data_IF_717072570439
#
_entry.id   IF_717072570439
#
_cell.length_a   1.000
_cell.length_b   1.000
_cell.length_c   1.000
_cell.angle_alpha   90.00
_cell.angle_beta   90.00
_cell.angle_gamma   90.00
#
_symmetry.space_group_name_H-M   'P 1'
#
loop_
_entity.id
_entity.type
_entity.pdbx_description
1 polymer ?
#
# COMPACT_ATOMS: atom_id res chain seq x y z
N UNK A 1 -19.22 -11.16 1.78
CA UNK A 1 -18.75 -10.75 2.73
C UNK A 1 -20.01 -11.80 3.67
N UNK A 2 -19.85 -12.44 4.74
CA UNK A 2 -20.61 -12.65 5.17
C UNK A 2 -20.88 -12.42 6.98
N UNK A 3 -21.60 -11.12 7.13
CA UNK A 3 -21.79 -10.44 8.21
C UNK A 3 -22.28 -10.97 8.86
N UNK A 4 -21.77 -12.00 9.92
CA UNK A 4 -22.55 -12.76 10.61
C UNK A 4 -22.20 -11.86 12.11
N UNK A 5 -23.62 -11.05 12.98
CA UNK A 5 -23.82 -10.50 14.06
C UNK A 5 -23.63 -10.65 14.88
N UNK A 6 -22.45 -11.52 15.57
CA UNK A 6 -22.22 -12.48 16.93
C UNK A 6 -22.24 -11.29 18.05
N UNK A 7 -23.16 -10.86 18.81
CA UNK A 7 -23.78 -10.37 19.70
C UNK A 7 -23.33 -11.09 21.12
N UNK A 8 -22.40 -11.38 21.55
CA UNK A 8 -22.01 -12.50 23.17
C UNK A 8 -22.39 -11.94 24.07
N UNK A 9 -23.24 -11.97 24.69
CA UNK A 9 -23.52 -11.20 25.91
C UNK A 9 -22.89 -12.30 27.15
N UNK A 10 -21.70 -11.61 27.14
CA UNK A 10 -20.74 -11.63 28.31
C UNK A 10 -20.87 -11.47 29.68
N UNK A 11 -21.78 -11.98 30.94
CA UNK A 11 -21.98 -10.99 31.49
C UNK A 11 -20.92 -10.66 32.66
N UNK A 12 -20.77 -9.05 32.57
CA UNK A 12 -19.94 -8.70 33.21
C UNK A 12 -20.99 -7.12 33.64
N UNK A 13 -20.67 -7.02 34.70
CA UNK A 13 -21.88 -5.82 34.67
C UNK A 13 -21.26 -4.19 34.98
N UNK A 14 -21.28 -4.22 33.63
CA UNK A 14 -21.22 -2.86 33.11
C UNK A 14 -22.00 -3.05 31.28
N UNK A 15 -22.67 -1.52 31.46
CA UNK A 15 -23.56 -2.15 30.12
C UNK A 15 -22.36 -1.16 28.92
N UNK A 16 -21.68 -2.31 28.79
CA UNK A 16 -20.85 -1.98 27.27
C UNK A 16 -21.34 -3.34 26.20
N UNK A 17 -21.14 -2.23 25.14
CA UNK A 17 -21.56 -2.82 23.55
C UNK A 17 -20.07 -3.17 23.46
N UNK A 18 -19.67 -4.28 23.41
CA UNK A 18 -18.47 -4.83 22.45
C UNK A 18 -18.90 -4.97 20.77
N UNK A 19 -18.15 -4.23 20.29
CA UNK A 19 -18.22 -4.65 18.91
C UNK A 19 -16.77 -5.29 18.56
N UNK A 20 -17.45 -6.18 17.37
CA UNK A 20 -16.45 -7.71 17.18
C UNK A 20 -15.78 -7.49 15.54
N UNK A 21 -14.53 -6.65 15.44
CA UNK A 21 -14.28 -6.46 13.24
C UNK A 21 -13.35 -7.86 13.56
N UNK A 22 -14.07 -8.57 12.33
CA UNK A 22 -13.04 -9.58 11.97
C UNK A 22 -12.75 -9.35 10.70
N UNK A 23 -11.31 -9.38 10.87
CA UNK A 23 -10.18 -9.01 9.68
C UNK A 23 -10.12 -10.51 8.68
N UNK A 24 -10.33 -10.59 6.99
CA UNK A 24 -10.32 -12.14 6.81
C UNK A 24 -9.00 -11.68 5.86
N UNK A 25 -8.17 -12.81 6.41
CA UNK A 25 -6.76 -12.87 6.22
C UNK A 25 -6.08 -12.36 4.33
N UNK A 26 -7.10 -13.09 3.63
CA UNK A 26 -7.22 -12.64 2.28
C UNK A 26 -7.59 -11.34 1.80
N UNK A 27 -8.48 -10.51 2.40
CA UNK A 27 -8.83 -9.64 1.84
C UNK A 27 -7.88 -8.88 2.29
N UNK A 28 -7.18 -8.40 3.15
CA UNK A 28 -5.79 -7.76 3.51
C UNK A 28 -4.80 -7.90 3.01
N UNK A 29 -4.54 -9.60 2.43
CA UNK A 29 -3.46 -9.55 1.62
C UNK A 29 -3.81 -8.81 -0.01
N UNK A 30 -5.22 -8.79 -0.16
CA UNK A 30 -5.33 -7.86 -1.04
C UNK A 30 -4.92 -6.89 -1.31
N UNK A 31 -5.80 -6.06 -0.24
CA UNK A 31 -5.54 -4.63 -0.43
C UNK A 31 -4.26 -4.01 -0.34
N UNK A 32 -3.39 -4.95 0.45
CA UNK A 32 -1.93 -4.38 0.43
C UNK A 32 -0.69 -5.08 -0.52
N UNK A 33 -1.40 -5.48 -1.35
CA UNK A 33 -0.89 -6.04 -2.39
C UNK A 33 0.32 -5.21 -3.36
N UNK A 34 -0.27 -4.37 -3.43
CA UNK A 34 0.55 -3.26 -4.58
C UNK A 34 1.78 -2.26 -3.53
N UNK A 35 0.45 -2.43 -2.22
CA UNK A 35 1.59 -1.63 -1.12
C UNK A 35 1.64 -2.01 -0.06
N UNK A 36 2.79 -2.19 0.49
CA UNK A 36 3.09 -2.39 1.96
C UNK A 36 2.67 -1.16 3.27
N UNK A 37 1.57 -1.73 3.98
CA UNK A 37 1.43 -0.43 5.12
C UNK A 37 2.64 0.09 5.93
N UNK A 38 2.77 1.55 5.78
CA UNK A 38 3.79 1.86 6.20
C UNK A 38 4.15 1.93 7.84
N UNK A 39 3.14 1.25 8.66
CA UNK A 39 3.30 1.01 10.26
C UNK A 39 4.63 -0.47 9.80
N UNK A 40 4.42 -1.47 8.74
CA UNK A 40 5.42 -2.31 8.88
C UNK A 40 6.63 -2.25 7.92
N UNK A 41 7.06 -0.59 7.63
CA UNK A 41 8.36 -0.58 7.40
C UNK A 41 9.33 -0.06 8.39
N UNK A 42 11.04 -1.07 8.20
CA UNK A 42 11.66 -1.29 9.69
C UNK A 42 12.41 -0.16 9.34
N UNK A 43 11.98 1.31 8.83
CA UNK A 43 12.46 2.38 9.27
C UNK A 43 11.34 3.63 9.82
N UNK A 44 10.05 3.05 9.82
CA UNK A 44 9.27 3.48 11.13
C UNK A 44 9.94 3.75 12.20
N UNK A 45 11.04 4.12 12.36
CA UNK A 45 11.40 4.94 13.49
C UNK A 45 10.10 5.91 13.83
N UNK A 46 9.20 4.81 14.66
CA UNK A 46 8.49 5.73 15.64
C UNK A 46 8.82 7.05 16.61
N UNK A 47 9.06 7.91 15.96
CA UNK A 47 10.36 8.80 16.50
C UNK A 47 9.55 8.92 17.77
N UNK A 48 10.17 8.40 18.91
CA UNK A 48 10.03 8.98 20.13
C UNK A 48 9.37 10.24 20.61
N UNK A 49 9.54 11.45 19.65
CA UNK A 49 8.68 12.90 19.56
C UNK A 49 7.20 12.30 20.08
N UNK A 50 7.05 12.83 21.26
CA UNK A 50 6.03 13.44 22.15
C UNK A 50 5.03 12.42 21.23
N UNK A 51 4.90 11.46 21.80
CA UNK A 51 3.38 10.26 21.78
C UNK A 51 2.47 11.48 22.94
N UNK A 52 2.31 12.45 22.59
CA UNK A 52 0.84 12.35 23.24
C UNK A 52 -0.49 11.58 23.04
N UNK A 53 -0.47 11.02 24.24
CA UNK A 53 -1.13 9.69 24.79
C UNK A 53 -3.07 10.84 24.55
N UNK A 54 -3.11 10.92 22.89
CA UNK A 54 -4.36 11.22 22.65
C UNK A 54 -4.98 9.73 22.61
N UNK A 55 -5.78 10.16 23.39
CA UNK A 55 -6.77 9.05 23.78
C UNK A 55 -7.57 8.75 22.83
N UNK A 56 -7.33 7.71 22.04
CA UNK A 56 -7.58 7.35 20.18
C UNK A 56 -9.00 6.72 20.37
N UNK A 57 -9.55 6.60 21.77
CA UNK A 57 -11.00 5.85 21.82
C UNK A 57 -11.79 6.52 21.74
N UNK A 58 -11.73 8.22 21.62
CA UNK A 58 -12.72 8.80 20.84
C UNK A 58 -12.92 8.76 19.20
N UNK A 59 -11.87 8.31 18.35
CA UNK A 59 -11.47 8.40 16.87
C UNK A 59 -11.93 7.10 16.34
N UNK A 60 -11.34 5.83 17.38
CA UNK A 60 -11.99 4.41 17.37
C UNK A 60 -12.83 4.59 17.24
N UNK A 61 -14.32 4.98 18.35
CA UNK A 61 -15.76 5.71 18.41
C UNK A 61 -16.14 5.81 17.09
N UNK A 62 -15.99 6.66 16.90
CA UNK A 62 -16.45 7.64 15.35
C UNK A 62 -15.94 6.79 14.01
N UNK A 63 -14.96 6.21 14.33
CA UNK A 63 -15.16 5.21 12.98
C UNK A 63 -16.11 3.68 13.31
N UNK A 64 -16.17 3.28 14.48
CA UNK A 64 -17.34 2.26 14.57
C UNK A 64 -18.72 2.97 14.52
N UNK A 65 -18.90 4.44 14.95
CA UNK A 65 -20.31 4.82 14.76
C UNK A 65 -20.72 4.93 12.96
N UNK A 66 -19.36 5.87 12.03
CA UNK A 66 -19.54 5.49 10.73
C UNK A 66 -19.49 3.93 9.81
N UNK A 67 -19.02 3.10 10.22
CA UNK A 67 -19.11 1.79 10.28
C UNK A 67 -20.19 1.19 10.56
N UNK A 68 -21.53 1.53 11.40
CA UNK A 68 -22.69 0.67 11.77
C UNK A 68 -24.08 1.74 11.00
N UNK A 69 -23.63 2.73 10.55
CA UNK A 69 -24.29 3.37 9.27
C UNK A 69 -24.34 2.94 8.12
N UNK A 70 -23.40 2.53 7.85
CA UNK A 70 -23.08 1.46 6.51
C UNK A 70 -23.89 0.11 6.43
N UNK A 71 -23.65 -0.36 7.75
CA UNK A 71 -24.69 -1.51 7.95
C UNK A 71 -25.77 -1.40 7.70
N UNK A 72 -26.46 -0.50 8.65
CA UNK A 72 -28.04 -0.16 8.42
C UNK A 72 -28.39 0.84 6.97
N UNK A 73 -27.41 1.22 6.07
CA UNK A 73 -27.64 1.35 4.75
C UNK A 73 -26.45 0.99 3.86
N UNK A 74 -26.85 -0.78 3.75
CA UNK A 74 -25.85 -1.28 2.57
C UNK A 74 -26.01 -1.06 1.29
N UNK A 75 -27.42 -0.33 0.82
CA UNK A 75 -27.15 0.34 -0.36
C UNK A 75 -26.11 1.49 -0.93
N UNK A 76 -25.87 2.35 -0.10
CA UNK A 76 -24.33 3.17 -0.51
C UNK A 76 -22.95 2.61 -0.07
N UNK A 77 -22.82 1.47 0.20
CA UNK A 77 -21.56 0.81 0.06
C UNK A 77 -21.31 0.40 -0.88
N UNK A 78 -20.12 0.66 -1.27
CA UNK A 78 -19.04 -0.03 -2.88
C UNK A 78 -18.07 -0.79 -2.16
N UNK A 79 -17.36 -1.36 -2.72
CA UNK A 79 -16.09 -2.07 -2.48
C UNK A 79 -15.11 -1.14 -2.37
N UNK A 80 -14.67 -0.89 -3.02
CA UNK A 80 -14.47 0.60 -2.84
C UNK A 80 -13.89 1.03 -1.58
N UNK A 81 -15.48 1.67 -0.90
CA UNK A 81 -15.89 2.34 0.35
C UNK A 81 -14.77 1.29 1.39
N UNK A 82 -15.51 0.20 1.41
CA UNK A 82 -14.91 -1.22 2.65
C UNK A 82 -13.72 -1.17 2.64
N UNK A 83 -13.03 -1.34 1.31
CA UNK A 83 -11.32 -0.94 1.38
C UNK A 83 -10.58 0.43 2.08
N UNK A 84 -11.17 1.19 1.36
CA UNK A 84 -11.16 2.17 2.37
C UNK A 84 -11.16 2.29 4.25
N UNK A 85 -12.55 2.20 4.45
CA UNK A 85 -12.29 1.66 6.04
C UNK A 85 -11.78 0.69 6.25
N UNK A 86 -11.33 -0.37 5.90
CA UNK A 86 -10.29 -1.33 6.20
C UNK A 86 -9.08 -0.69 6.64
N UNK A 87 -8.79 0.02 5.25
CA UNK A 87 -7.08 0.79 5.16
C UNK A 87 -7.62 1.77 6.51
N UNK A 88 -8.41 2.44 6.97
CA UNK A 88 -8.45 3.65 8.13
C UNK A 88 -8.32 2.75 9.32
N UNK A 89 -9.06 1.94 9.70
CA UNK A 89 -8.92 1.30 10.63
C UNK A 89 -7.72 1.11 11.16
N UNK A 90 -7.15 0.11 9.97
CA UNK A 90 -5.46 -0.26 10.49
C UNK A 90 -4.39 0.95 10.76
N UNK A 91 -4.70 1.80 10.08
CA UNK A 91 -4.16 3.45 10.55
C UNK A 91 -4.40 4.01 12.10
N UNK A 92 -5.60 3.93 11.96
CA UNK A 92 -5.99 4.30 13.62
C UNK A 92 -5.12 3.66 14.54
N UNK A 93 -5.52 2.02 14.59
CA UNK A 93 -4.81 1.16 15.21
C UNK A 93 -3.42 1.13 15.61
N UNK A 94 -2.68 1.91 14.45
CA UNK A 94 -1.34 2.04 14.07
C UNK A 94 -0.92 3.37 15.28
N UNK A 95 -2.05 4.28 15.29
CA UNK A 95 -1.54 5.07 16.19
C UNK A 95 -2.08 5.36 17.49
N UNK A 96 -2.61 3.86 18.19
CA UNK A 96 -3.04 3.68 19.37
C UNK A 96 -1.89 3.32 20.12
N UNK A 97 -2.04 3.05 21.63
CA UNK A 97 -0.61 2.69 22.10
C UNK A 97 -0.40 1.25 22.18
N UNK A 98 -1.45 0.63 21.40
CA UNK A 98 -1.29 -0.74 20.90
C UNK A 98 -0.62 -1.14 19.75
N UNK A 99 0.08 -0.39 19.14
CA UNK A 99 0.71 -0.42 17.66
C UNK A 99 1.90 -1.68 17.13
N UNK A 100 2.21 -1.36 18.64
CA UNK A 100 3.10 -2.78 18.63
C UNK A 100 2.42 -4.64 18.12
N UNK A 101 1.04 -4.31 18.93
CA UNK A 101 0.78 -5.61 18.95
C UNK A 101 0.14 -5.49 17.35
N UNK A 102 -0.32 -4.60 16.53
CA UNK A 102 -1.31 -4.08 15.50
C UNK A 102 0.16 -4.67 14.12
N UNK A 103 1.10 -4.39 14.69
CA UNK A 103 2.15 -4.86 13.89
C UNK A 103 2.96 -6.30 13.66
N UNK A 104 3.00 -6.72 15.01
CA UNK A 104 2.71 -8.28 15.28
C UNK A 104 1.63 -9.11 14.44
N UNK A 105 0.56 -8.69 14.45
CA UNK A 105 -0.22 -9.52 14.02
C UNK A 105 -0.68 -9.22 12.19
N UNK A 106 -0.22 -7.86 11.59
CA UNK A 106 0.00 -7.66 10.65
C UNK A 106 1.48 -8.19 9.98
N UNK A 107 2.28 -8.51 10.78
CA UNK A 107 3.15 -9.00 10.11
C UNK A 107 3.27 -10.66 9.91
N UNK A 108 2.10 -10.71 10.98
CA UNK A 108 1.92 -12.59 10.53
C UNK A 108 0.81 -12.71 9.43
N UNK A 109 0.44 -12.13 8.76
CA UNK A 109 -0.75 -11.80 7.42
C UNK A 109 0.42 -12.56 6.16
N UNK A 110 1.30 -11.76 6.84
CA UNK A 110 2.76 -11.58 5.51
C UNK A 110 3.54 -12.36 6.02
N UNK A 111 4.18 -13.78 5.11
CA UNK A 111 5.19 -14.64 5.65
C UNK A 111 6.26 -13.70 5.66
N UNK A 112 7.46 -14.06 6.44
CA UNK A 112 8.74 -13.13 6.39
C UNK A 112 9.05 -13.35 5.35
N UNK A 113 9.68 -14.30 4.37
CA UNK A 113 10.14 -14.03 3.32
C UNK A 113 9.34 -13.00 2.01
N UNK A 114 7.42 -13.14 2.43
CA UNK A 114 7.28 -12.25 1.61
C UNK A 114 6.84 -10.99 1.45
N UNK A 115 6.98 -10.66 2.89
CA UNK A 115 7.06 -9.13 3.42
C UNK A 115 8.54 -8.64 3.21
N UNK A 116 9.92 -9.37 3.42
CA UNK A 116 10.90 -8.90 2.83
C UNK A 116 11.13 -8.76 1.75
N UNK A 117 10.82 -10.53 0.40
CA UNK A 117 10.43 -9.84 -0.81
C UNK A 117 9.83 -8.51 -1.28
N UNK A 118 9.01 -7.83 -0.81
CA UNK A 118 7.75 -7.01 -1.18
C UNK A 118 8.56 -5.61 -0.96
N UNK A 119 9.24 -5.38 0.06
CA UNK A 119 10.17 -4.65 0.62
C UNK A 119 11.36 -3.89 -0.37
N UNK A 120 12.23 -5.28 -0.66
CA UNK A 120 13.18 -5.11 -2.00
C UNK A 120 12.70 -4.53 -3.00
N UNK A 121 11.74 -4.93 -3.39
CA UNK A 121 11.40 -4.55 -4.64
C UNK A 121 10.62 -3.16 -4.75
N UNK A 122 10.19 -2.54 -2.98
CA UNK A 122 9.53 -1.13 -3.06
C UNK A 122 10.69 -0.25 -3.36
N UNK A 123 11.42 -0.68 -2.14
CA UNK A 123 13.09 0.31 -2.17
C UNK A 123 13.81 0.24 -3.32
N UNK A 124 13.81 -0.22 -4.08
CA UNK A 124 14.55 -0.48 -5.41
C UNK A 124 13.67 -0.16 -6.73
N UNK A 125 12.31 0.45 -6.73
CA UNK A 125 11.42 1.12 -7.69
C UNK A 125 11.96 1.63 -8.54
N UNK A 126 12.76 2.76 -8.08
CA UNK A 126 13.10 4.11 -8.77
C UNK A 126 14.77 4.05 -9.10
N UNK A 127 15.27 3.20 -8.38
CA UNK A 127 16.42 3.06 -8.69
C UNK A 127 17.41 2.47 -10.24
N UNK A 128 18.58 1.96 -10.20
CA UNK A 128 18.92 2.12 -11.54
C UNK A 128 19.42 0.28 -11.12
N UNK A 129 18.93 0.10 -10.28
CA UNK A 129 19.30 -1.76 -9.66
C UNK A 129 17.96 -2.47 -10.73
N UNK A 130 19.09 -3.46 -11.30
CA UNK A 130 19.01 -4.36 -12.02
C UNK A 130 18.10 -5.63 -11.58
N UNK A 131 17.52 -6.89 -12.22
CA UNK A 131 16.96 -7.68 -12.13
C UNK A 131 17.57 -8.88 -11.25
N UNK A 132 18.64 -8.63 -11.83
CA UNK A 132 19.88 -9.68 -11.05
C UNK A 132 20.00 -9.15 -10.03
N UNK A 133 20.50 -8.30 -9.61
CA UNK A 133 20.70 -7.55 -8.21
C UNK A 133 19.23 -7.87 -6.82
N UNK A 134 18.06 -7.22 -7.60
CA UNK A 134 16.78 -7.41 -6.88
C UNK A 134 16.89 -9.49 -6.24
N UNK A 135 17.09 -10.27 -7.51
CA UNK A 135 17.20 -11.74 -6.75
C UNK A 135 18.59 -11.60 -5.97
N UNK A 136 18.92 -11.19 -5.86
CA UNK A 136 19.90 -11.22 -5.26
C UNK A 136 20.16 -10.60 -3.71
N UNK A 137 19.46 -9.46 -3.45
CA UNK A 137 18.87 -9.22 -2.92
C UNK A 137 18.03 -10.10 -1.72
N UNK A 138 17.21 -10.81 -2.95
CA UNK A 138 16.37 -11.36 -1.97
C UNK A 138 16.73 -12.89 -1.67
N UNK A 139 17.86 -12.84 -1.84
CA UNK A 139 18.84 -14.41 -2.04
C UNK A 139 18.02 -15.34 -2.35
N UNK A 140 18.21 -15.23 -3.78
CA UNK A 140 17.23 -15.82 -4.91
C UNK A 140 18.13 -16.22 -6.39
N UNK A 141 17.23 -17.30 -6.86
CA UNK A 141 18.40 -17.53 -8.36
C UNK A 141 17.70 -16.53 -9.23
N UNK A 142 17.88 -15.90 -10.65
CA UNK A 142 17.22 -14.93 -11.23
C UNK A 142 15.56 -15.35 -12.10
N UNK A 143 15.82 -16.75 -12.22
CA UNK A 143 14.51 -17.33 -12.39
C UNK A 143 13.56 -18.10 -11.00
N UNK A 144 13.94 -18.47 -9.78
CA UNK A 144 13.20 -18.21 -8.78
C UNK A 144 12.66 -16.91 -8.61
N UNK A 145 13.37 -15.74 -8.60
CA UNK A 145 13.30 -14.37 -8.45
C UNK A 145 11.75 -14.20 -9.75
N UNK A 146 12.00 -14.66 -10.93
CA UNK A 146 10.69 -14.01 -11.52
C UNK A 146 9.37 -14.85 -11.09
N UNK A 147 9.59 -16.24 -10.86
CA UNK A 147 8.56 -16.93 -10.70
C UNK A 147 7.67 -16.47 -9.33
N UNK A 148 8.17 -16.21 -7.99
CA UNK A 148 8.09 -15.43 -6.86
C UNK A 148 7.16 -14.24 -7.37
N UNK A 149 7.71 -13.06 -7.83
CA UNK A 149 7.91 -12.04 -8.40
C UNK A 149 5.85 -11.97 -9.56
N UNK A 150 6.21 -13.09 -10.12
CA UNK A 150 4.74 -13.53 -10.78
C UNK A 150 3.74 -14.20 -10.46
N UNK A 151 3.97 -14.57 -9.24
CA UNK A 151 3.02 -14.93 -8.36
C UNK A 151 2.37 -14.09 -7.33
N UNK A 152 3.39 -13.07 -6.97
CA UNK A 152 2.94 -11.78 -5.96
C UNK A 152 2.40 -10.85 -6.84
N UNK A 153 2.58 -10.16 -7.74
CA UNK A 153 2.30 -9.45 -8.72
C UNK A 153 1.82 -9.69 -10.07
N UNK A 154 1.79 -11.24 -10.49
CA UNK A 154 0.72 -11.61 -11.65
C UNK A 154 1.29 -10.69 -12.80
N UNK A 155 2.31 -10.49 -12.84
CA UNK A 155 3.47 -9.51 -13.60
C UNK A 155 5.10 -10.10 -13.84
N UNK A 156 5.90 -9.63 -14.80
CA UNK A 156 7.09 -10.12 -14.92
C UNK A 156 7.72 -8.44 -14.14
N UNK A 157 8.56 -8.87 -13.49
CA UNK A 157 9.49 -7.95 -13.09
C UNK A 157 9.86 -6.50 -13.72
N UNK A 158 10.18 -6.95 -14.91
CA UNK A 158 10.61 -5.47 -15.58
C UNK A 158 9.71 -4.65 -16.48
N UNK A 159 8.08 -5.68 -16.72
CA UNK A 159 7.27 -4.75 -16.85
C UNK A 159 6.42 -3.90 -15.57
N UNK A 160 6.63 -4.71 -14.56
CA UNK A 160 5.60 -4.16 -13.45
C UNK A 160 7.00 -2.65 -12.99
N UNK A 161 8.00 -2.63 -13.04
CA UNK A 161 8.44 -1.77 -12.28
C UNK A 161 8.47 -0.84 -13.74
N UNK A 162 8.78 -0.88 -14.26
CA UNK A 162 8.98 0.10 -16.24
C UNK A 162 7.03 1.30 -15.52
N UNK A 163 6.03 0.01 -15.45
CA UNK A 163 4.95 0.79 -15.38
C UNK A 163 4.63 1.40 -14.01
N UNK A 164 5.46 0.91 -13.01
CA UNK A 164 5.41 1.76 -11.56
C UNK A 164 6.26 3.31 -11.92
N UNK A 165 7.17 3.23 -12.51
CA UNK A 165 8.40 4.44 -12.67
C UNK A 165 7.33 5.38 -13.63
N UNK A 166 6.98 4.77 -14.92
CA UNK A 166 6.29 5.14 -15.95
C UNK A 166 4.51 6.65 -14.87
N UNK A 167 4.21 5.68 -14.25
CA UNK A 167 3.20 6.19 -12.91
C UNK A 167 3.81 7.20 -12.41
N UNK A 168 4.72 6.91 -11.78
CA UNK A 168 5.11 8.21 -11.11
C UNK A 168 5.99 9.54 -11.84
N UNK A 169 6.43 8.67 -13.03
CA UNK A 169 7.24 10.26 -14.29
C UNK A 169 5.56 10.85 -14.49
N UNK A 170 4.65 10.21 -14.95
CA UNK A 170 3.24 11.26 -14.85
C UNK A 170 2.82 11.79 -14.31
N UNK A 171 3.13 11.61 -12.33
CA UNK A 171 2.70 12.31 -11.56
C UNK A 171 3.61 13.73 -11.48
N UNK A 172 5.15 13.23 -11.81
CA UNK A 172 5.79 14.60 -11.77
C UNK A 172 5.86 15.52 -12.67
N UNK A 173 5.07 14.71 -13.76
CA UNK A 173 4.82 15.66 -15.18
C UNK A 173 4.54 16.65 -15.06
N UNK A 174 2.95 16.27 -14.24
CA UNK A 174 1.91 17.28 -13.48
C UNK A 174 2.48 18.24 -12.93
N UNK A 175 2.78 18.04 -11.78
CA UNK A 175 3.01 18.43 -10.15
C UNK A 175 4.38 19.09 -10.08
N UNK A 176 5.16 18.85 -11.57
CA UNK A 176 6.46 20.12 -11.19
C UNK A 176 7.26 20.91 -12.69
N UNK A 177 7.90 21.89 -12.57
CA UNK A 177 8.14 22.64 -13.52
C UNK A 177 9.73 21.09 -13.79
N UNK A 178 9.88 20.40 -13.55
CA UNK A 178 11.40 20.03 -13.55
C UNK A 178 11.69 19.49 -14.97
N UNK A 179 13.06 19.87 -15.54
CA UNK A 179 13.01 18.84 -17.20
C UNK A 179 12.65 17.72 -17.06
N UNK A 180 11.99 17.28 -18.20
CA UNK A 180 11.57 15.69 -18.68
C UNK A 180 13.04 14.81 -18.40
N UNK A 181 14.37 15.10 -18.67
CA UNK A 181 15.38 14.08 -18.40
C UNK A 181 15.43 14.32 -17.31
N UNK A 182 14.94 14.82 -16.04
CA UNK A 182 15.78 14.68 -14.79
C UNK A 182 14.58 14.01 -14.44
N UNK A 183 13.16 13.90 -14.43
CA UNK A 183 12.44 13.49 -14.31
C UNK A 183 12.22 12.17 -14.66
N UNK A 184 13.42 11.59 -15.96
CA UNK A 184 13.54 9.98 -16.58
C UNK A 184 14.56 9.50 -15.36
N UNK A 185 15.62 10.19 -15.27
CA UNK A 185 16.42 9.72 -14.51
C UNK A 185 15.83 9.57 -12.91
N UNK A 186 15.27 10.53 -12.30
CA UNK A 186 14.76 10.23 -10.61
C UNK A 186 13.49 9.32 -11.00
N UNK A 187 12.66 9.09 -11.84
CA UNK A 187 12.23 7.48 -11.82
C UNK A 187 12.84 6.06 -12.50
N UNK A 188 14.21 6.48 -12.72
CA UNK A 188 14.99 5.24 -12.75
C UNK A 188 15.07 4.84 -13.95
N UNK A 189 15.21 5.38 -14.93
CA UNK A 189 15.31 5.28 -16.72
C UNK A 189 16.54 5.12 -16.54
N UNK A 190 17.52 4.72 -17.34
CA UNK A 190 19.06 5.01 -17.55
C UNK A 190 18.83 5.60 -18.93
N UNK A 191 18.00 5.87 -19.70
CA UNK A 191 18.36 6.58 -20.90
C UNK A 191 17.11 7.48 -21.43
N UNK A 192 16.82 8.61 -21.87
CA UNK A 192 15.86 9.65 -22.22
C UNK A 192 15.23 9.02 -23.33
N UNK A 193 15.26 8.39 -24.74
CA UNK A 193 14.70 7.49 -25.48
C UNK A 193 14.00 6.43 -24.82
N UNK A 194 14.60 5.27 -24.25
CA UNK A 194 13.74 4.03 -23.72
C UNK A 194 12.31 4.78 -22.66
N UNK A 195 12.85 5.84 -22.07
CA UNK A 195 11.91 6.73 -20.97
C UNK A 195 10.71 7.21 -22.53
N UNK A 196 11.13 7.67 -23.11
CA UNK A 196 9.73 8.45 -24.11
C UNK A 196 9.26 7.85 -24.68
N UNK A 197 10.21 6.36 -25.72
CA UNK A 197 9.43 5.34 -26.14
C UNK A 197 8.73 4.75 -24.96
N UNK A 198 8.93 3.82 -23.55
CA UNK A 198 7.95 3.50 -23.15
C UNK A 198 6.95 4.59 -22.18
N UNK A 199 7.17 5.84 -22.34
CA UNK A 199 6.05 6.87 -21.67
C UNK A 199 4.97 6.67 -22.89
N UNK A 200 5.20 6.68 -24.26
CA UNK A 200 4.46 6.78 -25.56
C UNK A 200 3.80 5.42 -25.81
N UNK A 201 4.30 4.68 -25.40
CA UNK A 201 3.72 3.00 -25.59
C UNK A 201 2.66 2.94 -24.36
N UNK A 202 2.74 3.73 -23.15
CA UNK A 202 1.75 3.03 -22.12
C UNK A 202 0.63 4.58 -22.18
N UNK A 203 0.82 5.80 -22.31
CA UNK A 203 -0.17 7.25 -22.54
C UNK A 203 -0.48 7.40 -24.09
N UNK A 204 0.18 6.72 -24.79
CA UNK A 204 -0.30 7.15 -26.68
C UNK A 204 0.14 8.75 -26.95
N UNK A 205 0.88 9.25 -26.16
CA UNK A 205 1.27 10.80 -26.13
C UNK A 205 3.14 11.08 -25.36
N UNK A 206 3.92 11.27 -25.93
CA UNK A 206 4.77 12.03 -25.44
C UNK A 206 4.29 13.03 -24.27
N UNK A 207 5.92 12.42 -23.65
CA UNK A 207 6.11 13.29 -21.54
C UNK A 207 6.15 14.81 -22.23
N UNK A 208 6.34 15.62 -23.01
CA UNK A 208 6.37 16.70 -23.59
C UNK A 208 4.98 17.35 -23.41
N UNK A 209 4.02 16.59 -24.67
CA UNK A 209 2.75 16.72 -25.16
C UNK A 209 1.68 16.61 -23.76
N UNK A 210 2.42 15.91 -22.93
CA UNK A 210 1.30 14.97 -21.74
C UNK A 210 1.42 16.41 -20.38
N UNK A 211 2.47 16.92 -20.35
CA UNK A 211 3.06 18.01 -19.70
C UNK A 211 1.62 19.00 -19.92
N UNK A 212 1.63 19.20 -21.37
CA UNK A 212 1.08 20.43 -21.64
C UNK A 212 -0.11 20.43 -21.79
N UNK A 213 -1.37 19.46 -21.61
CA UNK A 213 -2.34 18.78 -21.96
C UNK A 213 -3.40 18.97 -20.58
N UNK A 214 -1.99 18.86 -19.53
CA UNK A 214 -2.63 18.72 -18.20
C UNK A 214 -2.12 20.12 -17.48
N UNK A 215 -2.11 20.96 -17.91
CA UNK A 215 -1.24 22.71 -17.67
C UNK A 215 -2.82 23.99 -17.83
N UNK A 216 -3.20 23.04 -19.02
CA UNK A 216 -4.69 23.32 -19.50
C UNK A 216 -6.19 23.50 -18.38
#
# INVERSE_FOLDING_TARGET
LNSGKQIQNSHADSNGEIVIVTFHTDILKKIYEREIPQILKPNSRISNQSRAAVNNDFLIQKYIDGLLFYFENPSLVSDEILVLKLKEIILLLAQTQDAEIVQVILSQLFSSTTYTFKQIIEANLFSQVGIEDLAQQSNLSVSSFKREFKKLYNDSPANYIRNRRLEKAAELLCASGERITDIAFDCGFNDLANFTKSFHDKYGTSPSNYRSTQQE
#
